data_IF_672470990658
#
_entry.id   IF_672470990658
#
_cell.length_a   1.000
_cell.length_b   1.000
_cell.length_c   1.000
_cell.angle_alpha   90.00
_cell.angle_beta   90.00
_cell.angle_gamma   90.00
#
_symmetry.space_group_name_H-M   'P 1'
#
loop_
_entity.id
_entity.type
_entity.pdbx_description
1 polymer ?
#
# COMPACT_ATOMS: atom_id res chain seq x y z
N UNK A 1 -8.40 -14.56 -10.86
CA UNK A 1 -8.25 -13.64 -9.23
C UNK A 1 -7.97 -11.71 -9.85
N UNK A 2 -7.05 -11.75 -10.89
CA UNK A 2 -6.83 -10.51 -11.29
C UNK A 2 -8.28 -9.32 -11.91
N UNK A 3 -8.65 -10.31 -12.76
CA UNK A 3 -9.73 -9.47 -13.41
C UNK A 3 -11.02 -9.14 -12.52
N UNK A 4 -11.75 -10.08 -11.50
CA UNK A 4 -12.62 -9.65 -10.50
C UNK A 4 -11.80 -8.59 -9.57
N UNK A 5 -11.13 -8.53 -9.11
CA UNK A 5 -10.38 -7.80 -8.47
C UNK A 5 -9.74 -5.92 -9.10
N UNK A 6 -9.23 -6.40 -10.30
CA UNK A 6 -9.27 -4.93 -11.02
C UNK A 6 -10.45 -4.42 -10.89
N UNK A 7 -11.62 -4.95 -11.23
CA UNK A 7 -13.02 -4.85 -11.32
C UNK A 7 -13.67 -3.54 -10.14
N UNK A 8 -13.23 -4.38 -9.09
CA UNK A 8 -13.72 -3.42 -7.35
C UNK A 8 -12.84 -2.57 -7.67
N UNK A 9 -11.84 -2.53 -7.42
CA UNK A 9 -10.14 -1.41 -6.80
C UNK A 9 -11.11 -0.13 -7.61
N UNK A 10 -11.62 -0.48 -9.16
CA UNK A 10 -11.70 0.86 -9.75
C UNK A 10 -13.31 1.62 -8.77
N UNK A 11 -14.25 0.27 -8.61
CA UNK A 11 -15.43 1.00 -8.14
C UNK A 11 -15.23 1.46 -6.86
N UNK A 12 -14.53 1.43 -5.68
CA UNK A 12 -14.23 1.67 -4.39
C UNK A 12 -13.72 3.34 -4.32
N UNK A 13 -12.63 3.28 -5.72
CA UNK A 13 -11.74 4.46 -5.80
C UNK A 13 -12.35 5.57 -5.52
N UNK A 14 -13.24 6.00 -6.26
CA UNK A 14 -14.19 7.77 -6.26
C UNK A 14 -15.01 7.66 -4.68
N UNK A 15 -15.08 6.65 -3.86
CA UNK A 15 -15.60 6.75 -2.68
C UNK A 15 -14.46 6.96 -1.71
N UNK A 16 -13.47 6.43 -1.78
CA UNK A 16 -12.23 6.52 -1.01
C UNK A 16 -11.77 7.97 -1.58
N UNK A 17 -11.65 8.40 -2.17
CA UNK A 17 -10.85 9.96 -2.89
C UNK A 17 -12.24 10.88 -2.30
N UNK A 18 -13.46 10.76 -1.89
CA UNK A 18 -14.39 11.50 -1.17
C UNK A 18 -14.00 11.37 0.21
N UNK A 19 -13.72 10.40 0.73
CA UNK A 19 -13.86 10.45 2.32
C UNK A 19 -12.39 11.09 2.32
N UNK A 20 -11.33 10.79 1.72
CA UNK A 20 -9.91 11.45 1.75
C UNK A 20 -10.46 12.33 2.09
N UNK A 21 -11.05 13.41 0.95
CA UNK A 21 -11.38 14.97 0.68
C UNK A 21 -11.96 15.89 1.97
N UNK A 22 -13.21 14.46 2.27
CA UNK A 22 -13.68 14.91 3.75
C UNK A 22 -13.20 15.03 4.97
N UNK A 23 -11.88 14.40 5.10
CA UNK A 23 -11.05 14.34 6.05
C UNK A 23 -10.29 15.91 6.11
N UNK A 24 -9.61 15.84 5.04
CA UNK A 24 -8.86 17.14 4.82
C UNK A 24 -9.32 18.38 4.98
N UNK A 25 -10.50 18.78 4.57
CA UNK A 25 -11.59 19.05 5.00
C UNK A 25 -11.99 19.56 6.18
N UNK A 26 -12.15 19.28 6.94
CA UNK A 26 -12.35 19.10 8.25
C UNK A 26 -11.15 19.26 9.58
N UNK A 27 -9.89 19.18 8.73
CA UNK A 27 -8.71 19.44 9.77
C UNK A 27 -8.50 17.78 10.28
N UNK A 28 -9.00 16.77 9.64
CA UNK A 28 -8.77 15.75 10.70
C UNK A 28 -7.90 14.63 10.47
N UNK A 29 -7.62 13.92 11.11
CA UNK A 29 -6.47 12.84 10.85
C UNK A 29 -7.06 11.43 10.29
N UNK A 30 -6.42 10.55 9.22
CA UNK A 30 -7.23 9.25 8.69
C UNK A 30 -5.87 8.55 8.17
N UNK A 31 -5.33 7.29 9.16
CA UNK A 31 -4.60 6.54 8.37
C UNK A 31 -5.81 5.54 7.33
N UNK A 32 -5.09 5.31 6.24
CA UNK A 32 -5.80 4.29 5.22
C UNK A 32 -4.97 3.21 4.91
N UNK A 33 -5.23 1.87 4.84
CA UNK A 33 -4.57 0.69 4.61
C UNK A 33 -5.03 0.24 3.65
N UNK A 34 -4.72 -0.80 2.59
CA UNK A 34 -4.87 -1.52 1.49
C UNK A 34 -4.43 -0.60 0.02
N UNK A 35 -4.68 -1.14 -0.97
CA UNK A 35 -4.91 -1.50 -2.49
C UNK A 35 -5.89 -0.26 -3.00
N UNK A 36 -6.65 0.58 -2.31
CA UNK A 36 -7.29 1.19 -2.96
C UNK A 36 -7.05 2.74 -3.53
N UNK A 37 -5.93 2.67 -3.64
CA UNK A 37 -5.24 3.91 -4.16
C UNK A 37 -4.44 3.49 -5.28
N UNK A 38 -4.91 3.98 -6.77
CA UNK A 38 -4.34 3.27 -7.70
C UNK A 38 -3.14 4.05 -8.39
N UNK A 39 -1.97 3.71 -8.75
CA UNK A 39 -1.07 4.43 -9.15
C UNK A 39 -1.49 5.87 -10.41
N UNK A 40 -0.76 6.86 -10.39
CA UNK A 40 -1.43 7.80 -10.74
C UNK A 40 -2.63 8.95 -10.18
N UNK A 41 -3.02 8.30 -9.27
CA UNK A 41 -3.99 9.05 -7.94
C UNK A 41 -3.91 10.71 -8.11
N UNK A 42 -2.62 10.93 -8.35
CA UNK A 42 -2.27 12.39 -7.93
C UNK A 42 -3.03 13.57 -8.71
N UNK A 43 -3.32 13.21 -10.07
CA UNK A 43 -4.19 13.56 -10.57
C UNK A 43 -6.33 13.88 -10.68
N UNK A 44 -6.23 12.87 -9.48
CA UNK A 44 -7.49 13.12 -8.63
C UNK A 44 -7.69 14.13 -7.59
N UNK A 45 -6.75 14.71 -7.36
CA UNK A 45 -6.71 15.36 -6.14
C UNK A 45 -5.86 16.83 -6.57
N UNK A 46 -7.29 18.10 -6.49
CA UNK A 46 -6.52 19.61 -6.37
C UNK A 46 -4.85 19.39 -5.65
N UNK A 47 -4.18 20.36 -5.93
CA UNK A 47 -2.63 20.65 -5.43
C UNK A 47 -3.04 20.85 -3.76
N UNK A 48 -3.88 21.60 -3.50
CA UNK A 48 -3.87 22.17 -2.09
C UNK A 48 -4.58 20.79 -1.32
N UNK A 49 -5.04 19.91 -1.90
CA UNK A 49 -5.26 18.57 -1.08
C UNK A 49 -3.91 17.85 -0.94
N UNK A 50 -2.90 17.24 -2.04
CA UNK A 50 -1.53 16.66 -2.23
C UNK A 50 -0.86 17.15 -0.75
N UNK A 51 -0.75 18.48 -0.31
CA UNK A 51 -0.08 18.38 0.88
C UNK A 51 -0.36 18.43 1.69
N UNK A 52 -1.83 17.46 2.46
CA UNK A 52 -2.04 17.02 3.50
C UNK A 52 -1.82 15.36 3.52
N UNK A 53 -2.00 15.12 2.11
CA UNK A 53 -2.11 13.29 2.29
C UNK A 53 -1.09 12.77 1.90
N UNK A 54 -0.59 11.99 2.48
CA UNK A 54 1.07 11.29 2.98
C UNK A 54 0.64 9.89 2.51
N UNK A 55 1.71 9.56 1.60
CA UNK A 55 1.47 8.14 1.11
C UNK A 55 2.66 7.35 1.48
N UNK A 56 2.33 6.29 2.36
CA UNK A 56 3.91 5.50 2.42
C UNK A 56 3.19 3.79 1.49
N UNK A 57 4.37 3.31 0.69
CA UNK A 57 4.78 1.93 0.17
C UNK A 57 5.68 0.88 1.04
N UNK A 58 5.53 0.02 1.51
CA UNK A 58 6.45 -0.80 1.66
C UNK A 58 6.62 -1.79 1.11
N UNK A 59 8.02 -1.66 0.10
CA UNK A 59 8.27 -2.83 -0.50
C UNK A 59 9.70 -4.01 0.10
N UNK A 60 8.99 -5.21 -0.03
CA UNK A 60 10.10 -6.07 0.70
C UNK A 60 10.88 -6.69 -0.07
N UNK A 61 12.02 -6.98 0.05
CA UNK A 61 12.86 -7.82 -0.91
C UNK A 61 12.79 -9.08 -1.50
N UNK A 62 12.68 -10.06 -3.10
CA UNK A 62 12.49 -11.01 -2.85
C UNK A 62 13.21 -12.17 -1.93
N UNK A 63 14.38 -11.73 -1.14
CA UNK A 63 14.53 -12.27 -0.08
C UNK A 63 14.24 -12.22 1.00
N UNK A 64 13.55 -11.24 1.37
CA UNK A 64 13.13 -10.96 2.66
C UNK A 64 11.93 -11.99 2.80
N UNK A 65 10.63 -11.71 1.46
CA UNK A 65 9.56 -12.60 1.41
C UNK A 65 10.03 -14.00 1.65
N UNK A 66 11.01 -14.34 0.67
CA UNK A 66 11.07 -15.97 1.00
C UNK A 66 11.66 -16.47 2.36
N UNK A 67 12.72 -15.83 3.10
CA UNK A 67 12.83 -16.20 4.54
C UNK A 67 11.70 -16.03 4.83
N UNK A 68 10.65 -15.23 4.91
CA UNK A 68 9.69 -14.71 6.29
C UNK A 68 8.44 -15.32 5.79
N UNK A 69 8.31 -15.65 4.77
CA UNK A 69 6.81 -15.85 3.52
C UNK A 69 5.74 -16.83 5.13
N UNK A 70 6.81 -17.84 6.10
CA UNK A 70 5.77 -18.55 7.18
C UNK A 70 5.23 -17.55 8.07
N UNK A 71 6.15 -16.72 8.72
CA UNK A 71 5.81 -16.00 9.61
C UNK A 71 4.38 -14.55 8.69
N UNK A 72 4.78 -14.19 7.48
CA UNK A 72 3.90 -13.61 6.71
C UNK A 72 2.34 -13.92 7.02
N UNK A 73 2.57 -15.51 6.37
CA UNK A 73 1.29 -16.26 6.35
C UNK A 73 0.68 -16.25 7.94
N UNK A 74 1.33 -16.84 8.99
CA UNK A 74 0.85 -16.92 10.31
C UNK A 74 0.15 -16.02 10.71
N UNK A 75 0.80 -14.92 10.28
CA UNK A 75 0.36 -13.51 11.01
C UNK A 75 -0.33 -12.77 10.10
N UNK A 76 -0.95 -13.43 8.93
CA UNK A 76 -2.12 -12.41 7.90
C UNK A 76 -3.15 -12.02 8.18
N UNK A 77 -3.83 -12.47 9.44
CA UNK A 77 -5.36 -12.29 10.67
C UNK A 77 -4.82 -12.23 11.68
N UNK A 78 -3.83 -11.19 11.94
CA UNK A 78 -3.57 -10.76 13.48
C UNK A 78 -4.74 -9.78 13.94
N UNK A 79 -5.20 -8.96 12.91
CA UNK A 79 -6.25 -7.70 13.53
C UNK A 79 -7.31 -7.92 12.94
N UNK A 80 -7.54 -8.78 11.72
CA UNK A 80 -8.71 -8.97 11.17
C UNK A 80 -9.07 -10.35 10.91
N UNK A 81 -10.41 -11.02 10.52
CA UNK A 81 -10.79 -12.48 10.58
C UNK A 81 -10.64 -12.21 8.65
N UNK A 82 -9.44 -13.04 8.18
CA UNK A 82 -9.75 -13.41 6.48
C UNK A 82 -10.59 -14.26 6.19
N UNK A 83 -10.75 -14.77 4.91
CA UNK A 83 -10.65 -15.98 4.30
C UNK A 83 -9.50 -16.60 3.89
N UNK A 84 -9.04 -18.00 3.94
CA UNK A 84 -8.05 -18.45 4.06
C UNK A 84 -7.79 -17.85 2.53
N UNK A 85 -6.57 -18.00 2.36
CA UNK A 85 -5.93 -17.69 0.65
C UNK A 85 -4.59 -18.89 0.16
N UNK A 86 -4.58 -19.54 -0.61
CA UNK A 86 -4.06 -20.52 -1.40
C UNK A 86 -2.61 -19.93 -1.55
N UNK A 87 -2.34 -18.30 -1.26
CA UNK A 87 -1.31 -17.29 -1.88
C UNK A 87 0.39 -18.27 -1.49
N UNK A 88 1.05 -18.16 -2.40
CA UNK A 88 2.54 -18.68 -2.56
C UNK A 88 3.38 -17.80 -2.00
N UNK A 89 4.59 -17.89 -2.01
CA UNK A 89 5.84 -16.68 -1.83
C UNK A 89 5.38 -16.38 -3.95
N UNK A 90 5.74 -17.15 -4.42
CA UNK A 90 6.13 -16.70 -5.51
C UNK A 90 4.92 -15.88 -6.25
N UNK A 91 3.50 -16.02 -5.37
CA UNK A 91 3.05 -14.98 -6.26
C UNK A 91 2.97 -13.48 -5.02
N UNK A 92 3.41 -13.44 -4.18
CA UNK A 92 3.73 -12.29 -3.13
C UNK A 92 5.00 -11.90 -4.40
N UNK A 93 6.68 -12.61 -4.30
CA UNK A 93 6.85 -11.80 -5.03
C UNK A 93 6.57 -11.34 -6.25
N UNK A 94 6.25 -11.77 -6.80
CA UNK A 94 5.79 -11.08 -8.18
C UNK A 94 4.86 -9.65 -8.30
N UNK A 95 3.84 -9.61 -7.39
CA UNK A 95 2.91 -8.90 -7.06
C UNK A 95 3.62 -7.69 -6.36
N UNK A 96 4.60 -7.99 -5.41
CA UNK A 96 5.70 -6.95 -4.30
C UNK A 96 6.41 -6.33 -5.73
N UNK A 97 7.29 -6.90 -6.48
CA UNK A 97 8.11 -6.61 -7.45
C UNK A 97 7.12 -5.98 -8.45
N UNK A 98 6.01 -6.40 -9.17
CA UNK A 98 5.55 -5.44 -10.20
C UNK A 98 5.18 -3.76 -9.40
N UNK A 99 4.96 -3.83 -7.81
CA UNK A 99 5.11 -2.75 -7.11
C UNK A 99 5.73 -1.88 -7.11
N UNK A 100 7.37 -2.32 -7.10
CA UNK A 100 8.33 -1.72 -7.04
C UNK A 100 8.61 -1.12 -8.50
N UNK A 101 8.17 -1.91 -9.18
CA UNK A 101 8.75 -1.50 -10.89
C UNK A 101 7.62 -0.14 -11.04
N UNK A 102 6.51 -0.27 -10.69
CA UNK A 102 5.19 0.79 -10.73
C UNK A 102 6.09 2.17 -10.03
N UNK A 103 6.59 2.00 -8.93
CA UNK A 103 6.78 3.12 -7.75
C UNK A 103 8.01 3.37 -8.60
N UNK A 104 9.41 2.78 -9.58
CA UNK A 104 10.28 3.35 -9.64
C UNK A 104 9.95 4.21 -10.93
N UNK A 105 8.76 3.64 -11.83
CA UNK A 105 8.77 4.33 -12.94
C UNK A 105 8.20 6.16 -13.01
N UNK A 106 7.33 6.01 -11.66
CA UNK A 106 6.88 6.84 -11.61
C UNK A 106 7.50 7.75 -10.59
N UNK A 107 9.13 7.59 -9.69
CA UNK A 107 9.39 8.10 -8.99
C UNK A 107 8.69 8.42 -7.36
N UNK A 108 7.88 7.48 -7.14
CA UNK A 108 7.34 7.72 -6.07
C UNK A 108 8.19 7.22 -4.60
N UNK A 109 8.09 7.66 -3.90
CA UNK A 109 8.68 7.10 -2.63
C UNK A 109 7.96 5.49 -1.74
N UNK A 110 9.41 5.12 -1.49
CA UNK A 110 8.84 3.78 -0.88
C UNK A 110 9.77 3.62 0.03
N UNK A 111 9.22 2.61 0.86
CA UNK A 111 10.38 2.23 2.17
C UNK A 111 10.72 0.56 0.95
N UNK A 112 12.11 0.85 1.47
CA UNK A 112 12.30 -0.55 0.56
C UNK A 112 12.74 -1.74 2.07
N UNK A 113 12.51 -2.80 2.34
CA UNK A 113 12.62 -3.34 2.99
C UNK A 113 13.43 -4.80 2.76
N UNK A 114 14.51 -4.76 3.03
CA UNK A 114 15.45 -5.94 2.29
C UNK A 114 15.85 -7.21 3.35
N UNK A 115 16.02 -6.89 4.95
CA UNK A 115 16.44 -7.93 5.58
C UNK A 115 15.65 -8.21 7.49
N UNK A 116 15.38 -6.73 7.71
CA UNK A 116 14.63 -6.67 8.80
C UNK A 116 13.60 -5.76 8.92
N UNK A 117 12.59 -5.90 9.58
CA UNK A 117 11.45 -5.19 9.17
C UNK A 117 11.52 -4.20 10.55
N UNK A 118 11.72 -2.83 10.22
CA UNK A 118 12.28 -2.11 11.31
C UNK A 118 11.95 -0.25 10.94
N UNK A 119 10.60 -0.68 10.55
CA UNK A 119 9.59 0.38 10.48
C UNK A 119 8.97 1.57 11.60
N UNK A 120 9.55 2.35 12.29
CA UNK A 120 9.56 3.23 12.76
C UNK A 120 8.66 4.76 12.54
N UNK A 121 8.49 5.59 13.65
CA UNK A 121 7.97 6.65 13.32
C UNK A 121 9.10 7.74 12.28
N UNK A 122 10.09 7.54 12.83
CA UNK A 122 11.33 8.67 12.29
C UNK A 122 11.32 8.37 10.99
N UNK A 123 11.19 7.16 10.54
CA UNK A 123 11.34 6.63 9.03
C UNK A 123 10.30 6.95 7.92
N UNK A 124 8.81 7.04 8.69
CA UNK A 124 7.55 7.57 8.37
C UNK A 124 7.96 9.14 8.02
N UNK A 125 8.81 9.94 8.93
CA UNK A 125 8.63 11.56 8.80
C UNK A 125 9.78 12.11 7.65
N UNK A 126 10.49 11.09 7.47
CA UNK A 126 11.73 11.21 6.05
C UNK A 126 11.44 10.81 4.70
N UNK A 127 9.97 10.46 4.74
CA UNK A 127 9.57 10.39 2.98
C UNK A 127 8.56 11.42 2.88
N UNK A 128 8.22 12.24 3.14
CA UNK A 128 7.39 13.23 3.17
C UNK A 128 8.35 14.48 3.16
#
# INVERSE_FOLDING_TARGET
>A
MRENMVSKFYLFAPVVKEIIKTYVENGQSLIMEGCYIPFGREKDFADDYQCDIKYICLIFSEEYIRQHFADIVKNESVIETRLSTDITADDMIKSNGYNLEQYKLRNYNYIFIDHVYQINHDIIETLQ
#
